data_IF_426681133918
#
_entry.id   IF_426681133918
#
_cell.length_a   1.000
_cell.length_b   1.000
_cell.length_c   1.000
_cell.angle_alpha   90.00
_cell.angle_beta   90.00
_cell.angle_gamma   90.00
#
_symmetry.space_group_name_H-M   'P 1'
#
loop_
_entity.id
_entity.type
_entity.pdbx_description
1 polymer ?
#
# COMPACT_ATOMS: atom_id res chain seq x y z
N UNK A 1 13.32 25.99 5.39
CA UNK A 1 14.55 25.31 4.59
C UNK A 1 14.46 24.18 4.72
N UNK A 2 14.75 22.99 3.75
CA UNK A 2 15.07 21.68 3.85
C UNK A 2 16.41 21.52 4.09
N UNK A 3 17.45 20.89 4.79
CA UNK A 3 18.73 20.85 4.65
C UNK A 3 18.59 19.17 4.69
N UNK A 4 19.14 18.78 3.25
CA UNK A 4 19.05 17.26 2.84
C UNK A 4 19.93 16.35 2.76
N UNK A 5 20.09 14.98 3.09
CA UNK A 5 21.20 14.18 3.16
C UNK A 5 21.08 13.51 1.93
N UNK A 6 22.37 13.48 0.92
CA UNK A 6 21.85 12.31 0.14
C UNK A 6 22.97 10.91 0.75
N UNK A 7 21.66 9.93 0.37
CA UNK A 7 22.27 7.96 1.30
C UNK A 7 21.96 7.40 -0.14
N UNK A 8 22.83 6.46 -0.14
CA UNK A 8 22.97 5.28 -1.20
C UNK A 8 22.01 4.28 -1.29
N UNK A 9 21.47 3.47 -2.28
CA UNK A 9 21.18 2.41 -2.36
C UNK A 9 20.68 2.01 -3.71
N UNK A 10 20.64 0.62 -4.22
CA UNK A 10 20.90 0.17 -5.56
C UNK A 10 22.28 0.61 -6.02
N UNK A 11 21.78 0.98 -7.51
CA UNK A 11 23.10 0.88 -8.06
C UNK A 11 24.32 1.95 -8.36
N UNK A 12 23.99 3.48 -7.93
CA UNK A 12 24.29 3.96 -7.18
C UNK A 12 25.22 3.72 -5.49
N UNK A 13 24.67 2.88 -4.85
CA UNK A 13 25.33 2.53 -3.45
C UNK A 13 26.29 1.01 -3.91
N UNK A 14 26.39 0.74 -5.03
CA UNK A 14 27.67 -0.44 -5.76
C UNK A 14 29.05 0.51 -6.40
N UNK A 15 28.30 1.80 -6.92
CA UNK A 15 29.08 2.08 -7.41
C UNK A 15 30.04 3.53 -6.37
N UNK A 16 29.47 3.89 -5.37
CA UNK A 16 30.22 4.70 -4.33
C UNK A 16 30.87 3.69 -2.81
N UNK A 17 30.23 2.59 -3.06
CA UNK A 17 30.66 1.72 -1.45
C UNK A 17 31.40 0.18 -2.60
N UNK A 18 31.31 0.17 -3.76
CA UNK A 18 32.15 -1.35 -3.81
C UNK A 18 31.07 -2.10 -4.53
N UNK A 19 31.47 -3.21 -5.82
CA UNK A 19 30.49 -4.35 -6.08
C UNK A 19 29.76 -5.03 -5.01
N UNK A 20 28.20 -5.96 -5.26
CA UNK A 20 27.35 -6.55 -4.73
C UNK A 20 26.99 -5.71 -3.10
N UNK A 21 27.01 -4.22 -3.21
CA UNK A 21 26.81 -3.32 -1.77
C UNK A 21 25.58 -2.64 -2.44
N UNK A 22 24.54 -3.16 -2.58
CA UNK A 22 23.57 -2.82 -3.02
C UNK A 22 22.44 -1.93 -2.01
N UNK A 23 22.62 -2.34 -0.63
CA UNK A 23 21.79 -1.21 0.41
C UNK A 23 22.98 -1.48 1.75
N UNK A 24 24.18 -0.64 1.68
CA UNK A 24 24.57 -0.19 2.78
C UNK A 24 24.07 -0.18 3.95
N UNK A 25 25.07 -0.49 5.10
CA UNK A 25 24.24 -0.26 6.38
C UNK A 25 24.37 1.14 6.58
N UNK A 26 24.99 1.94 6.52
CA UNK A 26 24.99 3.37 6.71
C UNK A 26 24.00 3.92 6.28
N UNK A 27 23.31 3.63 5.07
CA UNK A 27 21.74 3.97 4.92
C UNK A 27 20.72 3.40 5.42
N UNK A 28 20.84 2.22 5.90
CA UNK A 28 19.77 2.20 7.30
C UNK A 28 20.05 2.63 8.43
N UNK A 29 21.53 2.75 9.28
CA UNK A 29 21.66 3.58 10.19
C UNK A 29 21.12 4.93 10.12
N UNK A 30 21.20 5.94 8.93
CA UNK A 30 21.50 6.78 8.81
C UNK A 30 19.24 7.32 8.94
N UNK A 31 18.51 6.80 7.94
CA UNK A 31 17.50 6.05 8.21
C UNK A 31 16.44 6.36 9.47
N UNK A 32 17.30 5.24 10.44
CA UNK A 32 17.10 4.65 11.59
C UNK A 32 17.35 6.43 12.49
N UNK A 33 18.39 6.73 12.15
CA UNK A 33 18.98 8.10 12.94
C UNK A 33 17.53 9.55 12.47
N UNK A 34 17.54 9.88 11.25
CA UNK A 34 16.73 11.33 10.97
C UNK A 34 15.15 10.71 10.64
N UNK A 35 14.76 9.57 10.80
CA UNK A 35 13.61 8.83 10.49
C UNK A 35 12.98 9.22 9.54
N UNK A 36 13.02 9.91 8.82
CA UNK A 36 12.08 10.44 7.07
C UNK A 36 13.18 10.64 6.39
N UNK A 37 12.79 9.89 5.33
CA UNK A 37 13.46 9.44 4.17
C UNK A 37 12.68 9.75 2.98
N UNK A 38 13.07 10.46 1.56
CA UNK A 38 12.11 9.98 0.92
C UNK A 38 13.06 9.31 -0.82
N UNK A 39 12.49 8.85 -1.45
CA UNK A 39 13.50 7.66 -2.59
C UNK A 39 12.97 7.64 -3.69
N UNK A 40 13.60 7.90 -5.29
CA UNK A 40 12.79 7.46 -6.37
C UNK A 40 12.86 6.06 -6.21
N UNK A 41 12.62 5.54 -7.38
CA UNK A 41 12.35 3.88 -7.64
C UNK A 41 13.79 2.95 -7.77
N UNK A 42 14.01 1.99 -6.96
CA UNK A 42 15.13 1.20 -7.08
C UNK A 42 14.64 -0.01 -7.90
N UNK A 43 15.81 -0.46 -8.80
CA UNK A 43 16.14 -2.11 -9.65
C UNK A 43 16.43 -3.00 -8.62
N UNK A 44 15.91 -4.08 -8.49
CA UNK A 44 16.29 -5.14 -7.95
C UNK A 44 17.32 -5.78 -9.29
N UNK A 45 19.01 -5.88 -8.76
CA UNK A 45 19.84 -6.63 -9.94
C UNK A 45 19.31 -8.78 -10.00
N UNK A 46 19.10 -8.76 -10.75
CA UNK A 46 18.69 -10.01 -11.38
C UNK A 46 19.80 -11.11 -10.85
N UNK A 47 19.78 -12.15 -10.25
CA UNK A 47 20.75 -12.83 -9.61
C UNK A 47 21.49 -12.94 -8.77
N UNK A 48 21.62 -11.54 -7.72
CA UNK A 48 21.98 -11.43 -6.59
C UNK A 48 22.20 -11.81 -5.13
N UNK A 49 21.03 -12.80 -5.12
CA UNK A 49 20.76 -13.42 -3.51
C UNK A 49 19.95 -12.11 -3.18
N UNK A 50 20.04 -11.18 -3.04
CA UNK A 50 18.79 -10.06 -2.85
C UNK A 50 17.79 -9.95 -3.54
N UNK A 51 16.31 -10.48 -2.94
CA UNK A 51 14.63 -10.99 -3.44
C UNK A 51 14.62 -9.22 -4.19
N UNK A 52 14.50 -8.16 -2.92
CA UNK A 52 14.30 -7.21 -3.58
C UNK A 52 14.89 -6.05 -2.71
N UNK A 53 15.52 -4.72 -2.84
CA UNK A 53 16.14 -3.89 -1.89
C UNK A 53 15.09 -3.15 -1.23
N UNK A 54 14.06 -2.74 -2.16
CA UNK A 54 12.73 -2.21 -1.68
C UNK A 54 11.91 -3.26 -0.37
N UNK A 55 11.96 -4.72 -0.70
CA UNK A 55 11.89 -5.26 0.27
C UNK A 55 12.65 -5.78 1.37
N UNK A 56 13.92 -5.58 1.67
CA UNK A 56 15.23 -5.52 2.22
C UNK A 56 14.97 -3.94 3.63
N UNK A 57 14.78 -3.01 2.72
CA UNK A 57 14.47 -1.61 3.48
C UNK A 57 13.21 -1.97 4.22
N UNK A 58 11.71 -2.31 3.91
CA UNK A 58 10.54 -2.25 4.75
C UNK A 58 10.88 -3.35 6.00
N UNK A 59 11.72 -4.51 5.74
CA UNK A 59 12.32 -5.83 6.70
C UNK A 59 12.80 -5.30 7.66
N UNK A 60 14.00 -4.36 7.38
CA UNK A 60 15.02 -4.03 8.32
C UNK A 60 14.79 -2.63 8.59
N UNK A 61 13.67 -1.91 8.43
CA UNK A 61 13.48 -0.46 9.30
C UNK A 61 11.97 -1.17 9.83
N UNK A 62 11.84 -2.51 9.69
CA UNK A 62 10.59 -2.53 10.02
C UNK A 62 9.17 -1.40 9.97
N UNK A 63 9.25 -1.11 8.47
CA UNK A 63 8.36 -0.41 8.10
C UNK A 63 6.73 -1.38 7.59
N UNK A 64 5.93 -1.60 8.53
CA UNK A 64 4.89 -2.68 8.50
C UNK A 64 3.57 -1.88 8.16
N UNK A 65 3.75 -0.82 7.78
CA UNK A 65 2.65 0.10 6.79
C UNK A 65 2.86 0.66 5.76
N UNK A 66 2.68 0.05 4.29
CA UNK A 66 2.77 0.54 3.15
C UNK A 66 1.00 1.18 3.08
N UNK A 67 1.05 2.69 3.17
CA UNK A 67 0.41 3.80 2.90
C UNK A 67 0.36 3.78 1.16
N UNK A 68 -1.02 4.05 0.78
CA UNK A 68 -1.12 4.30 -0.39
C UNK A 68 -2.26 4.93 -0.81
N UNK A 69 -2.53 6.43 -0.33
CA UNK A 69 -3.85 7.45 -0.81
C UNK A 69 -3.71 6.81 -2.32
N UNK A 70 -5.05 6.59 -2.77
CA UNK A 70 -5.64 6.90 -4.54
C UNK A 70 -6.69 8.21 -4.28
N UNK A 71 -6.47 9.12 -4.80
CA UNK A 71 -7.53 10.25 -5.31
C UNK A 71 -7.64 10.79 -6.75
N UNK A 72 -8.34 10.99 -7.55
CA UNK A 72 -8.56 11.69 -8.29
C UNK A 72 -8.18 12.95 -8.37
N UNK A 73 -7.19 13.23 -9.29
CA UNK A 73 -7.06 15.19 -10.19
C UNK A 73 -8.12 15.53 -10.96
N UNK A 74 -8.34 16.50 -10.94
CA UNK A 74 -9.64 17.26 -11.95
C UNK A 74 -8.38 17.23 -13.42
N UNK A 75 -9.48 16.99 -14.44
CA UNK A 75 -9.10 16.48 -16.09
C UNK A 75 -8.02 15.70 -16.28
N UNK A 76 -7.73 14.62 -15.40
CA UNK A 76 -7.06 13.92 -15.70
C UNK A 76 -7.38 12.43 -15.97
N UNK A 77 -7.06 11.95 -17.40
CA UNK A 77 -8.25 10.81 -17.66
C UNK A 77 -8.16 9.31 -16.87
N UNK A 78 -9.85 9.30 -17.28
CA UNK A 78 -9.96 7.93 -16.58
C UNK A 78 -10.27 6.66 -17.13
N UNK A 79 -10.41 5.75 -17.05
CA UNK A 79 -11.54 4.66 -17.67
C UNK A 79 -12.61 4.56 -17.07
N UNK A 80 -12.49 5.29 -16.07
CA UNK A 80 -14.14 5.09 -14.90
C UNK A 80 -14.85 6.35 -15.33
N UNK A 81 -16.42 6.21 -15.14
CA UNK A 81 -16.86 7.45 -15.59
C UNK A 81 -17.06 8.43 -14.24
N UNK A 82 -17.11 7.90 -13.48
CA UNK A 82 -16.78 8.85 -12.35
C UNK A 82 -16.03 9.12 -11.07
N UNK A 83 -14.75 9.57 -11.81
CA UNK A 83 -13.45 9.32 -10.84
C UNK A 83 -13.56 10.42 -9.74
N UNK A 84 -14.08 10.89 -9.80
CA UNK A 84 -14.32 11.58 -8.41
C UNK A 84 -14.76 10.79 -7.19
N UNK A 85 -15.64 9.84 -7.44
CA UNK A 85 -15.98 9.09 -6.88
C UNK A 85 -14.65 7.86 -5.55
N UNK A 86 -13.97 8.16 -6.31
CA UNK A 86 -13.03 7.46 -5.56
C UNK A 86 -11.62 8.37 -4.77
N UNK A 87 -11.36 7.93 -3.81
CA UNK A 87 -10.62 8.24 -2.49
C UNK A 87 -10.87 8.05 -1.83
N UNK A 88 -9.93 6.79 -1.35
CA UNK A 88 -9.50 5.71 -0.58
C UNK A 88 -8.16 5.83 -0.15
N UNK A 89 -7.55 4.81 0.78
CA UNK A 89 -6.15 4.97 1.32
C UNK A 89 -6.36 3.58 2.07
N UNK A 90 -5.36 3.11 1.03
CA UNK A 90 -4.58 1.89 1.66
C UNK A 90 -4.05 1.47 2.72
N UNK A 91 -4.22 0.90 3.66
CA UNK A 91 -2.96 0.19 4.71
C UNK A 91 -2.59 -0.95 3.91
N UNK A 92 -1.54 -1.30 3.41
CA UNK A 92 -1.37 -2.53 3.09
C UNK A 92 -0.15 -2.89 4.53
N UNK A 93 -0.09 -4.00 4.50
CA UNK A 93 1.03 -5.15 5.86
C UNK A 93 1.76 -5.27 4.78
N UNK A 94 3.26 -4.91 5.21
CA UNK A 94 4.31 -4.68 4.45
C UNK A 94 5.73 -5.40 4.85
N UNK A 95 5.38 -6.21 5.63
CA UNK A 95 6.30 -7.03 6.29
C UNK A 95 6.75 -8.82 6.54
N UNK A 96 5.03 -9.54 6.23
CA UNK A 96 4.85 -10.58 5.83
C UNK A 96 3.98 -10.89 4.80
N UNK A 97 3.50 -12.06 5.02
CA UNK A 97 2.55 -12.67 3.74
C UNK A 97 3.40 -13.38 2.67
N UNK A 98 3.27 -13.65 1.44
CA UNK A 98 4.22 -14.60 0.63
C UNK A 98 5.50 -13.51 0.77
N UNK A 99 5.62 -12.15 0.11
CA UNK A 99 6.91 -11.49 0.47
C UNK A 99 7.63 -11.47 2.02
N UNK A 100 7.63 -12.50 2.89
CA UNK A 100 8.57 -13.03 3.43
C UNK A 100 9.65 -14.16 2.78
N UNK A 101 9.32 -14.23 1.76
CA UNK A 101 10.34 -14.93 1.20
C UNK A 101 10.55 -16.19 1.36
N UNK A 102 9.60 -17.30 1.96
CA UNK A 102 9.56 -18.25 2.26
C UNK A 102 9.48 -19.21 1.02
N UNK A 103 10.51 -19.65 -0.07
CA UNK A 103 10.19 -20.44 -0.97
C UNK A 103 11.09 -21.78 -1.22
N UNK A 104 10.65 -22.79 -1.51
CA UNK A 104 11.28 -23.87 -1.98
C UNK A 104 11.08 -24.01 -3.54
N UNK A 105 12.12 -24.20 -4.34
CA UNK A 105 12.22 -24.27 -5.64
C UNK A 105 12.05 -25.71 -6.23
N UNK A 106 11.17 -26.12 -7.39
CA UNK A 106 10.93 -27.64 -7.65
C UNK A 106 12.10 -27.99 -8.15
N UNK A 107 12.76 -29.38 -7.68
CA UNK A 107 13.67 -30.29 -7.75
C UNK A 107 14.53 -30.06 -6.51
N UNK A 108 14.80 -28.91 -6.08
CA UNK A 108 16.06 -29.13 -5.07
C UNK A 108 15.92 -30.00 -4.08
N UNK A 109 16.87 -29.92 -3.39
CA UNK A 109 16.89 -30.84 -1.96
C UNK A 109 16.23 -30.43 -0.87
N UNK A 110 16.34 -28.73 -0.53
CA UNK A 110 14.89 -28.38 0.07
C UNK A 110 13.65 -28.60 -0.25
N UNK A 111 13.49 -28.10 -1.65
CA UNK A 111 11.63 -28.92 -1.70
C UNK A 111 11.97 -30.07 -1.06
N UNK A 112 12.29 -31.03 -2.09
CA UNK A 112 12.32 -32.96 -1.21
C UNK A 112 12.15 -32.76 -0.37
N UNK A 113 13.24 -32.10 0.89
CA UNK A 113 13.28 -32.21 2.29
C UNK A 113 12.13 -31.67 3.21
N UNK A 114 11.58 -30.62 2.46
CA UNK A 114 10.14 -29.84 2.83
C UNK A 114 8.90 -31.03 2.93
N UNK A 115 8.80 -31.59 1.70
CA UNK A 115 7.80 -32.69 1.02
C UNK A 115 8.25 -33.69 1.96
N UNK A 116 9.06 -33.96 2.38
CA UNK A 116 9.48 -35.44 3.67
C UNK A 116 8.94 -35.36 4.56
N UNK A 117 9.15 -33.57 5.01
CA UNK A 117 8.63 -33.83 6.37
C UNK A 117 7.00 -32.94 6.32
N UNK A 118 6.30 -32.82 5.11
CA UNK A 118 4.69 -32.92 5.42
C UNK A 118 4.48 -34.52 4.93
N UNK A 119 4.94 -35.18 4.47
CA UNK A 119 4.62 -36.61 4.48
C UNK A 119 4.53 -37.37 5.45
N UNK A 120 5.16 -37.41 6.25
CA UNK A 120 5.77 -38.25 7.33
C UNK A 120 5.08 -37.29 8.37
N UNK A 121 5.27 -36.23 8.98
CA UNK A 121 4.27 -35.50 9.87
C UNK A 121 2.73 -34.83 9.57
N UNK A 122 2.38 -34.27 8.49
CA UNK A 122 1.28 -33.41 8.02
C UNK A 122 0.84 -34.80 6.52
N UNK A 123 0.87 -36.40 6.97
CA UNK A 123 -0.18 -36.57 5.18
C UNK A 123 -1.25 -36.40 4.61
N UNK A 124 -2.37 -35.73 5.66
CA UNK A 124 -3.63 -35.25 5.53
C UNK A 124 -3.29 -33.72 4.78
N UNK A 125 -1.91 -33.49 4.70
CA UNK A 125 -1.88 -31.94 4.08
C UNK A 125 -1.22 -32.21 2.67
N UNK A 126 -0.45 -33.36 2.93
CA UNK A 126 0.67 -33.67 1.86
C UNK A 126 -0.28 -34.37 0.69
N UNK A 127 -1.38 -34.94 0.86
CA UNK A 127 -1.89 -35.68 0.36
C UNK A 127 -3.21 -34.78 -0.83
N UNK A 128 -3.12 -33.28 -0.22
CA UNK A 128 -3.27 -32.37 -1.10
C UNK A 128 -2.21 -32.09 -2.22
N UNK A 129 -1.22 -31.95 -2.54
CA UNK A 129 -0.25 -31.71 -3.18
C UNK A 129 -0.51 -33.09 -4.41
N UNK A 130 -1.05 -31.75 -5.31
CA UNK A 130 -1.08 -33.01 -6.47
C UNK A 130 0.02 -33.75 -7.09
N UNK A 131 1.08 -32.86 -7.33
CA UNK A 131 1.75 -33.18 -8.24
C UNK A 131 3.13 -32.78 -7.26
N UNK A 132 3.84 -33.35 -6.20
CA UNK A 132 4.45 -32.99 -5.47
C UNK A 132 5.59 -33.37 -5.80
N UNK A 133 6.04 -34.12 -7.03
CA UNK A 133 7.53 -34.16 -7.55
C UNK A 133 7.74 -32.87 -8.56
N UNK A 134 7.27 -32.28 -8.92
CA UNK A 134 7.23 -31.23 -9.96
C UNK A 134 6.98 -29.98 -9.46
N UNK A 135 6.24 -29.55 -8.48
CA UNK A 135 6.12 -28.42 -7.48
C UNK A 135 7.22 -27.33 -6.64
N UNK A 136 6.99 -26.25 -6.86
CA UNK A 136 7.47 -24.81 -6.10
C UNK A 136 7.02 -24.82 -5.07
N UNK A 137 7.20 -24.48 -4.04
CA UNK A 137 6.36 -24.39 -2.98
C UNK A 137 6.49 -23.11 -1.97
N UNK A 138 5.01 -22.35 -1.64
CA UNK A 138 5.82 -21.17 -0.86
C UNK A 138 4.55 -21.14 0.40
N UNK A 139 5.57 -20.24 1.36
CA UNK A 139 4.52 -20.29 2.65
C UNK A 139 4.21 -19.02 3.34
N UNK A 140 2.67 -18.84 2.87
CA UNK A 140 2.44 -17.40 4.00
C UNK A 140 2.02 -17.22 5.17
N UNK A 141 3.22 -16.79 5.72
CA UNK A 141 2.62 -16.28 7.41
C UNK A 141 1.76 -14.86 7.29
N UNK A 142 0.90 -14.75 8.38
CA UNK A 142 0.03 -13.82 8.83
C UNK A 142 0.29 -13.97 9.97
N UNK A 143 0.44 -13.28 10.94
CA UNK A 143 0.29 -13.28 12.41
C UNK A 143 -0.32 -12.22 12.79
N UNK A 144 -1.12 -12.41 14.25
CA UNK A 144 -1.69 -11.55 15.20
C UNK A 144 -1.14 -9.81 15.45
N UNK A 145 0.55 -10.38 15.47
CA UNK A 145 0.85 -8.84 15.71
C UNK A 145 1.01 -8.10 14.84
N UNK A 146 1.30 -8.22 13.66
CA UNK A 146 1.50 -7.85 12.56
C UNK A 146 0.04 -7.17 11.67
N UNK A 147 -1.05 -8.08 11.64
CA UNK A 147 -2.55 -7.84 11.58
C UNK A 147 -2.95 -6.66 12.49
N UNK A 148 -2.52 -7.00 13.76
CA UNK A 148 -3.37 -6.00 15.43
C UNK A 148 -2.54 -4.25 14.68
N UNK A 149 -1.14 -4.68 14.59
CA UNK A 149 -0.39 -3.42 14.78
C UNK A 149 -0.99 -2.13 13.17
N UNK A 150 -1.03 -3.40 12.00
CA UNK A 150 -1.85 -3.17 11.15
C UNK A 150 -2.89 -1.57 10.96
N UNK A 151 -3.91 -2.53 11.63
CA UNK A 151 -5.58 -2.35 11.87
C UNK A 151 -5.58 -1.44 12.75
N UNK A 152 -4.70 -1.49 13.98
CA UNK A 152 -4.83 -0.15 14.76
C UNK A 152 -4.37 1.24 14.09
N UNK A 153 -3.03 0.97 13.01
CA UNK A 153 -2.85 2.42 12.65
C UNK A 153 -4.20 3.04 11.65
N UNK A 154 -4.77 1.79 10.98
CA UNK A 154 -5.83 2.00 10.10
C UNK A 154 -6.81 2.74 10.44
N UNK A 155 -7.10 2.26 11.97
CA UNK A 155 -8.64 2.88 12.51
C UNK A 155 -7.90 3.96 13.15
N UNK A 156 -7.14 4.32 13.83
CA UNK A 156 -5.90 5.48 14.34
C UNK A 156 -6.44 6.56 12.67
N UNK A 157 -5.31 6.63 11.96
CA UNK A 157 -5.75 7.29 10.79
C UNK A 157 -7.12 7.37 10.27
N UNK A 158 -8.17 6.44 10.51
CA UNK A 158 -9.50 6.78 9.93
C UNK A 158 -10.09 7.94 11.09
N UNK A 159 -9.77 8.25 12.32
CA UNK A 159 -10.46 8.90 13.27
C UNK A 159 -9.85 10.29 12.89
N UNK A 160 -8.25 10.05 13.07
CA UNK A 160 -7.38 11.62 12.76
C UNK A 160 -7.71 12.37 11.47
N UNK A 161 -8.21 11.71 10.50
CA UNK A 161 -8.74 12.33 9.28
C UNK A 161 -10.63 12.13 9.19
N UNK A 162 -11.14 12.09 9.74
CA UNK A 162 -12.35 12.01 9.66
C UNK A 162 -12.56 10.91 8.96
N UNK A 163 -12.11 10.37 8.36
CA UNK A 163 -13.14 9.21 7.64
C UNK A 163 -13.86 8.39 7.87
N UNK A 164 -14.89 7.84 7.45
CA UNK A 164 -16.22 7.18 7.68
C UNK A 164 -15.78 5.36 7.64
N UNK A 165 -14.76 5.04 7.19
CA UNK A 165 -15.14 3.66 7.42
C UNK A 165 -13.54 2.96 7.44
N UNK A 166 -13.11 2.06 7.88
CA UNK A 166 -11.97 0.81 7.55
C UNK A 166 -12.25 -0.48 7.39
N UNK A 167 -12.36 -1.00 6.23
CA UNK A 167 -12.49 -2.18 5.75
C UNK A 167 -11.30 -3.09 5.42
N UNK A 168 -11.92 -4.41 6.13
CA UNK A 168 -10.65 -5.38 6.27
C UNK A 168 -10.92 -6.51 4.92
N UNK A 169 -10.01 -5.76 3.67
CA UNK A 169 -9.73 -7.00 2.42
C UNK A 169 -9.45 -8.28 2.87
N UNK A 170 -9.98 -9.60 2.61
CA UNK A 170 -9.38 -10.48 2.64
C UNK A 170 -9.47 -11.50 1.93
N UNK A 171 -9.22 -12.72 1.44
CA UNK A 171 -9.62 -14.32 0.89
C UNK A 171 -9.82 -14.79 2.52
N UNK A 172 -10.52 -14.84 3.52
CA UNK A 172 -10.58 -15.93 4.36
C UNK A 172 -11.55 -16.77 4.34
N UNK A 173 -12.06 -16.80 3.22
CA UNK A 173 -12.91 -18.21 2.91
C UNK A 173 -12.49 -19.47 2.93
N UNK A 174 -11.07 -18.93 1.93
CA UNK A 174 -10.25 -19.85 1.44
C UNK A 174 -9.25 -19.96 2.28
N UNK A 175 -8.35 -19.11 2.96
CA UNK A 175 -7.58 -19.65 3.42
C UNK A 175 -7.43 -19.03 5.08
N UNK A 176 -8.58 -19.99 5.44
CA UNK A 176 -8.91 -19.66 6.96
C UNK A 176 -8.19 -19.24 8.20
N UNK A 177 -7.15 -19.92 8.27
CA UNK A 177 -5.99 -19.60 9.06
C UNK A 177 -4.93 -18.85 8.71
N UNK A 178 -4.66 -17.86 7.74
CA UNK A 178 -3.89 -16.52 7.48
C UNK A 178 -5.22 -15.53 7.21
N UNK A 179 -5.70 -15.83 6.01
CA UNK A 179 -6.30 -14.26 5.69
C UNK A 179 -7.78 -14.67 6.56
N UNK A 180 -8.15 -15.55 7.07
CA UNK A 180 -9.30 -15.92 8.06
C UNK A 180 -8.81 -15.14 9.46
N UNK A 181 -7.98 -15.48 9.60
CA UNK A 181 -7.00 -15.01 11.10
C UNK A 181 -6.75 -13.58 11.29
N UNK A 182 -6.54 -12.61 9.91
CA UNK A 182 -6.16 -11.40 9.64
C UNK A 182 -7.51 -11.19 10.11
N UNK A 183 -8.74 -10.97 9.05
CA UNK A 183 -9.98 -10.61 9.43
C UNK A 183 -10.75 -10.76 11.29
N UNK A 184 -10.57 -11.57 11.73
CA UNK A 184 -10.96 -12.53 13.17
C UNK A 184 -10.19 -11.03 14.23
N UNK A 185 -8.72 -11.20 14.24
CA UNK A 185 -7.99 -10.35 14.78
C UNK A 185 -8.30 -8.88 14.69
N UNK A 186 -8.56 -8.59 13.27
CA UNK A 186 -8.89 -6.97 13.09
C UNK A 186 -9.98 -6.47 13.98
N UNK A 187 -11.20 -7.31 13.66
CA UNK A 187 -12.24 -7.29 14.44
C UNK A 187 -11.72 -6.85 15.64
N UNK A 188 -11.55 -7.85 16.25
CA UNK A 188 -10.93 -8.06 17.65
C UNK A 188 -9.95 -6.73 18.33
N UNK A 189 -8.74 -6.40 17.59
CA UNK A 189 -8.26 -4.86 18.01
C UNK A 189 -9.14 -3.85 17.50
N UNK A 190 -10.21 -3.89 16.87
CA UNK A 190 -10.97 -2.71 16.70
C UNK A 190 -11.93 -2.78 18.34
N UNK A 191 -12.63 -4.01 18.54
CA UNK A 191 -13.50 -3.56 19.62
C UNK A 191 -12.65 -3.75 20.52
N UNK A 192 -11.77 -4.23 21.34
CA UNK A 192 -10.67 -3.94 22.01
C UNK A 192 -9.89 -2.28 22.45
N UNK A 193 -9.61 -2.14 21.41
CA UNK A 193 -8.72 -0.40 21.01
C UNK A 193 -9.73 0.41 20.94
N UNK A 194 -10.89 0.50 20.50
CA UNK A 194 -11.41 1.34 19.66
C UNK A 194 -13.02 1.23 20.23
N UNK A 195 -13.53 0.72 20.99
CA UNK A 195 -14.81 0.23 21.12
C UNK A 195 -16.28 1.56 21.65
N UNK A 196 -15.69 2.60 21.70
CA UNK A 196 -15.93 3.87 21.80
C UNK A 196 -15.94 4.83 20.87
N UNK A 197 -15.49 4.21 19.63
CA UNK A 197 -14.82 5.49 18.51
C UNK A 197 -15.55 4.30 17.23
N UNK A 198 -15.59 3.19 17.24
CA UNK A 198 -16.00 2.49 16.45
C UNK A 198 -17.29 1.65 16.42
N UNK A 199 -17.86 0.90 15.55
CA UNK A 199 -19.08 0.00 15.59
C UNK A 199 -18.87 -1.20 14.12
N UNK A 200 -18.67 -2.07 14.89
CA UNK A 200 -18.23 -3.77 13.79
C UNK A 200 -19.06 -3.94 13.01
N UNK A 201 -19.07 -4.83 11.83
CA UNK A 201 -19.78 -5.79 11.54
C UNK A 201 -20.36 -7.13 12.13
N UNK A 202 -18.71 -7.67 13.01
CA UNK A 202 -18.89 -8.81 14.42
C UNK A 202 -20.24 -8.06 15.25
N UNK A 203 -20.04 -7.13 15.32
CA UNK A 203 -21.33 -6.66 16.30
C UNK A 203 -22.73 -6.76 16.06
N UNK A 204 -22.64 -6.04 14.71
CA UNK A 204 -23.71 -6.52 13.66
C UNK A 204 -24.13 -7.34 13.94
N UNK A 205 -23.51 -8.39 13.12
CA UNK A 205 -24.18 -9.79 13.04
C UNK A 205 -24.49 -10.30 14.11
N UNK A 206 -23.50 -10.31 15.40
CA UNK A 206 -24.02 -10.49 16.86
C UNK A 206 -25.61 -9.96 17.48
N UNK A 207 -25.61 -9.22 16.79
CA UNK A 207 -27.37 -8.28 16.99
C UNK A 207 -27.81 -9.00 16.34
N UNK A 208 -27.65 -8.93 15.09
CA UNK A 208 -28.78 -10.03 14.32
C UNK A 208 -29.26 -11.07 14.80
N UNK A 209 -28.45 -12.02 15.40
CA UNK A 209 -28.29 -13.37 15.72
C UNK A 209 -29.10 -13.08 17.05
N UNK A 210 -29.09 -12.38 17.94
CA UNK A 210 -29.33 -12.44 19.09
C UNK A 210 -30.74 -11.66 19.88
N UNK A 211 -31.12 -10.66 18.61
CA UNK A 211 -32.31 -9.73 18.59
C UNK A 211 -32.73 -9.87 17.33
N UNK A 212 -32.42 -8.93 16.61
CA UNK A 212 -33.12 -9.03 14.77
C UNK A 212 -32.17 -8.20 14.07
N UNK A 213 -32.14 -8.56 13.09
CA UNK A 213 -31.60 -7.36 11.96
C UNK A 213 -32.18 -5.89 11.88
N UNK A 214 -33.39 -5.63 12.12
CA UNK A 214 -34.15 -4.45 12.72
C UNK A 214 -33.38 -3.43 13.16
N UNK A 215 -33.08 -4.08 14.49
CA UNK A 215 -32.54 -3.88 16.03
C UNK A 215 -31.17 -3.26 15.37
N UNK A 216 -30.64 -4.56 14.45
CA UNK A 216 -29.27 -4.42 13.99
C UNK A 216 -28.85 -2.89 13.66
N UNK A 217 -29.33 -2.97 12.34
CA UNK A 217 -29.71 -1.60 11.41
C UNK A 217 -29.97 -0.22 12.48
N UNK A 218 -31.02 -0.47 12.94
CA UNK A 218 -31.19 0.93 14.19
C UNK A 218 -29.74 1.20 15.14
N UNK A 219 -29.19 -0.10 15.54
CA UNK A 219 -27.50 0.31 16.59
C UNK A 219 -26.64 0.78 15.03
N UNK A 220 -26.98 0.64 14.25
CA UNK A 220 -25.46 1.06 13.17
C UNK A 220 -25.32 2.29 12.92
N UNK A 221 -27.19 2.38 12.65
CA UNK A 221 -27.22 3.91 11.73
C UNK A 221 -27.78 5.21 13.47
N UNK A 222 -27.14 4.75 14.22
CA UNK A 222 -27.44 5.34 15.78
C UNK A 222 -25.78 5.79 16.12
N UNK A 223 -24.83 4.76 15.48
CA UNK A 223 -23.12 4.53 15.94
C UNK A 223 -22.68 5.20 14.35
N UNK A 224 -23.11 5.16 13.13
CA UNK A 224 -22.92 6.39 12.46
C UNK A 224 -23.31 8.02 12.36
N UNK A 225 -24.52 8.15 12.94
CA UNK A 225 -25.12 9.26 13.38
C UNK A 225 -24.03 9.79 14.63
N UNK A 226 -23.84 9.03 15.35
CA UNK A 226 -22.76 9.52 16.71
C UNK A 226 -21.05 9.37 16.14
N UNK A 227 -21.12 9.77 14.67
CA UNK A 227 -19.82 9.76 14.21
C UNK A 227 -18.75 8.86 14.45
N UNK A 228 -19.14 7.64 14.53
CA UNK A 228 -18.18 6.17 14.92
C UNK A 228 -18.27 5.60 13.53
N UNK A 229 -16.43 5.08 13.58
CA UNK A 229 -16.18 4.52 12.66
C UNK A 229 -16.35 3.21 12.40
N UNK A 230 -16.90 2.87 10.72
CA UNK A 230 -17.39 1.70 10.58
C UNK A 230 -16.17 0.56 10.11
N UNK A 231 -15.93 -0.34 11.09
CA UNK A 231 -15.21 -1.45 11.02
C UNK A 231 -16.40 -2.36 10.12
N UNK A 232 -15.93 -3.18 9.10
CA UNK A 232 -16.18 -3.75 7.89
C UNK A 232 -15.57 -4.68 7.24
N UNK A 233 -15.83 -6.00 6.47
CA UNK A 233 -15.14 -6.90 5.69
C UNK A 233 -15.35 -6.95 4.35
N UNK A 234 -14.73 -7.64 3.81
CA UNK A 234 -15.18 -7.62 2.18
C UNK A 234 -13.78 -8.61 1.78
N UNK A 235 -14.56 -9.95 0.76
CA UNK A 235 -13.54 -11.07 0.08
C UNK A 235 -12.61 -9.90 -1.25
N UNK A 236 -11.63 -10.75 -1.45
CA UNK A 236 -10.72 -9.55 -2.32
C UNK A 236 -11.46 -9.21 -3.70
N UNK A 237 -11.80 -10.98 -3.99
CA UNK A 237 -12.50 -10.59 -5.40
C UNK A 237 -13.71 -9.76 -5.71
N UNK A 238 -14.59 -9.51 -4.69
CA UNK A 238 -15.77 -9.27 -4.59
C UNK A 238 -14.90 -7.73 -4.24
N UNK A 239 -14.15 -7.35 -3.75
CA UNK A 239 -13.95 -5.79 -3.19
C UNK A 239 -13.19 -5.41 -4.98
N UNK A 240 -12.44 -6.25 -5.39
CA UNK A 240 -11.68 -6.01 -6.74
C UNK A 240 -12.96 -5.29 -7.73
N UNK A 241 -14.10 -5.67 -7.73
CA UNK A 241 -15.87 -5.88 -8.55
C UNK A 241 -16.21 -4.68 -8.12
N UNK A 242 -16.56 -3.99 -6.70
CA UNK A 242 -17.19 -3.09 -5.99
C UNK A 242 -16.56 -2.01 -6.12
N UNK A 243 -14.72 -1.67 -5.96
CA UNK A 243 -14.16 -0.72 -6.24
C UNK A 243 -14.36 -0.16 -7.59
N UNK A 244 -15.21 -0.90 -8.73
CA UNK A 244 -15.54 0.13 -9.95
C UNK A 244 -16.55 0.05 -9.78
N UNK A 245 -17.82 -0.23 -9.34
CA UNK A 245 -19.46 -0.43 -9.36
C UNK A 245 -19.63 0.93 -8.12
N UNK A 246 -19.19 0.41 -6.70
CA UNK A 246 -19.71 1.02 -6.18
C UNK A 246 -17.99 1.93 -4.91
N UNK A 247 -17.50 2.57 -5.46
CA UNK A 247 -16.28 3.43 -4.84
C UNK A 247 -16.94 3.87 -3.46
N UNK A 248 -17.52 4.62 -3.48
CA UNK A 248 -18.36 5.25 -2.30
C UNK A 248 -18.54 4.48 -1.34
N UNK A 249 -19.06 3.31 -0.75
CA UNK A 249 -18.83 2.73 -0.05
C UNK A 249 -17.31 2.12 0.81
N UNK A 250 -15.79 2.82 0.24
CA UNK A 250 -14.82 2.09 0.86
C UNK A 250 -14.20 3.47 1.02
N UNK A 251 -13.84 3.66 1.79
CA UNK A 251 -12.79 5.14 2.62
C UNK A 251 -11.59 4.24 2.76
N UNK A 252 -11.26 4.00 3.95
CA UNK A 252 -9.67 3.40 4.65
C UNK A 252 -9.52 1.70 4.37
N UNK A 253 -8.90 0.94 4.08
CA UNK A 253 -8.33 -0.08 3.44
C UNK A 253 -7.42 -0.44 3.82
N UNK A 254 -7.77 -1.45 5.27
CA UNK A 254 -6.73 -2.47 5.94
C UNK A 254 -6.81 -4.04 4.95
N UNK A 255 -5.22 -4.39 4.62
CA UNK A 255 -5.11 -5.70 4.10
C UNK A 255 -3.73 -6.05 3.97
N UNK A 256 -3.68 -7.43 3.40
CA UNK A 256 -2.64 -7.93 3.66
C UNK A 256 -1.39 -7.62 2.62
N UNK A 257 -0.12 -7.81 2.49
CA UNK A 257 0.69 -7.33 1.48
C UNK A 257 0.49 -7.92 0.33
N UNK A 258 0.44 -8.95 -0.29
CA UNK A 258 -0.12 -9.38 -1.75
C UNK A 258 -1.50 -9.08 -2.10
N UNK A 259 -2.41 -8.91 -1.94
CA UNK A 259 -3.88 -7.94 -1.70
C UNK A 259 -3.65 -6.58 -1.59
N UNK A 260 -3.07 -5.95 -0.88
CA UNK A 260 -2.67 -4.44 -0.74
C UNK A 260 -1.87 -4.33 -1.84
N UNK A 261 -0.50 -5.12 -3.00
CA UNK A 261 0.02 -4.86 -3.94
C UNK A 261 -0.95 -4.96 -5.23
N UNK A 262 -1.85 -5.74 -5.43
CA UNK A 262 -2.61 -5.73 -6.40
C UNK A 262 -3.72 -4.71 -6.47
N UNK A 263 -4.08 -4.55 -5.18
CA UNK A 263 -5.40 -3.44 -5.06
C UNK A 263 -4.95 -1.95 -5.16
N UNK A 264 -3.79 -1.47 -4.83
CA UNK A 264 -3.56 -0.27 -5.04
C UNK A 264 -3.46 -0.02 -5.96
N UNK A 265 -2.65 -0.94 -7.25
CA UNK A 265 -2.17 -0.82 -8.78
C UNK A 265 -3.79 -0.50 -9.48
N UNK A 266 -4.49 -1.42 -9.00
CA UNK A 266 -5.88 -1.69 -9.34
C UNK A 266 -6.71 -0.13 -9.32
N UNK A 267 -6.69 0.62 -8.80
CA UNK A 267 -7.22 1.72 -8.00
C UNK A 267 -6.19 2.91 -8.52
N UNK A 268 -5.06 2.84 -8.58
CA UNK A 268 -4.62 4.05 -9.85
C UNK A 268 -4.45 4.01 -11.18
N UNK A 269 -5.20 2.61 -11.32
CA UNK A 269 -5.32 2.44 -12.79
C UNK A 269 -6.62 3.37 -13.52
N UNK A 270 -7.66 3.77 -12.00
CA UNK A 270 -9.00 3.91 -12.19
C UNK A 270 -8.87 5.74 -12.38
N UNK A 271 -7.69 6.45 -11.42
CA UNK A 271 -7.45 7.71 -11.22
C UNK A 271 -6.38 8.23 -11.83
N UNK A 272 -6.13 7.62 -12.69
CA UNK A 272 -4.95 8.16 -13.74
C UNK A 272 -3.46 7.74 -14.21
N UNK A 273 -3.61 6.58 -12.87
CA UNK A 273 -2.23 5.45 -13.57
C UNK A 273 -1.27 5.56 -12.39
N UNK A 274 -0.02 4.29 -12.12
CA UNK A 274 1.05 4.72 -11.42
C UNK A 274 1.51 5.99 -11.56
N UNK A 275 1.32 6.75 -12.51
CA UNK A 275 2.64 7.97 -12.13
C UNK A 275 2.32 8.82 -11.55
N UNK A 276 0.72 8.51 -11.32
CA UNK A 276 0.31 9.71 -9.97
C UNK A 276 -0.37 9.50 -8.62
N UNK A 277 0.24 8.03 -8.60
CA UNK A 277 0.29 7.20 -7.23
C UNK A 277 1.44 7.29 -6.29
N UNK A 278 0.93 8.08 -5.49
CA UNK A 278 1.99 8.11 -4.15
C UNK A 278 2.08 7.29 -3.15
N UNK A 279 3.29 6.94 -2.63
CA UNK A 279 3.71 5.83 -1.32
C UNK A 279 4.34 6.09 -0.21
N UNK A 280 4.14 5.48 0.79
CA UNK A 280 5.30 5.56 1.82
C UNK A 280 5.01 4.19 2.59
N UNK A 281 6.22 4.25 3.42
CA UNK A 281 6.60 2.72 4.05
C UNK A 281 7.12 3.36 5.54
N UNK A 282 5.82 3.27 6.22
CA UNK A 282 5.72 3.85 7.99
C UNK A 282 6.01 2.45 8.91
N UNK A 283 6.75 3.19 9.92
CA UNK A 283 6.52 1.95 11.59
C UNK A 283 6.15 3.64 12.09
N UNK A 284 4.92 3.37 12.78
CA UNK A 284 4.09 4.31 13.19
C UNK A 284 4.31 3.81 15.10
N UNK A 285 5.21 2.85 15.38
CA UNK A 285 5.64 2.92 16.86
C UNK A 285 6.98 3.36 17.10
N UNK A 286 7.63 3.54 16.30
CA UNK A 286 9.36 4.36 15.85
C UNK A 286 9.44 5.04 14.97
N UNK A 287 8.39 6.10 14.36
CA UNK A 287 8.27 6.95 13.58
C UNK A 287 9.36 6.88 12.13
N UNK A 288 9.38 5.74 12.12
CA UNK A 288 10.72 5.72 10.98
C UNK A 288 9.17 6.12 9.50
N UNK A 289 9.59 6.64 8.50
CA UNK A 289 9.05 6.83 7.38
C UNK A 289 9.62 7.17 5.88
N UNK A 290 9.67 6.50 5.06
CA UNK A 290 10.28 5.97 4.09
C UNK A 290 9.42 6.25 2.70
N UNK A 291 9.18 7.36 2.35
CA UNK A 291 8.46 7.60 0.80
C UNK A 291 8.99 7.30 -0.15
N UNK A 292 7.87 6.67 -1.22
CA UNK A 292 8.31 6.40 -2.20
C UNK A 292 7.11 6.64 -3.60
N UNK A 293 7.87 6.53 -4.75
CA UNK A 293 7.01 6.07 -5.75
C UNK A 293 6.68 4.88 -6.36
N UNK A 294 5.53 4.90 -6.01
CA UNK A 294 4.90 3.33 -6.17
C UNK A 294 4.79 2.89 -7.43
N UNK A 295 5.81 3.29 -8.69
CA UNK A 295 6.07 3.04 -9.83
C UNK A 295 7.60 2.19 -10.00
N UNK A 296 7.99 1.41 -10.56
CA UNK A 296 9.25 0.71 -11.16
C UNK A 296 10.15 2.05 -11.63
N UNK A 297 11.91 1.42 -11.92
CA UNK A 297 12.65 2.56 -12.45
C UNK A 297 12.42 2.98 -14.09
N UNK A 298 11.99 2.04 -14.55
CA UNK A 298 11.06 2.53 -16.24
C UNK A 298 12.67 2.44 -17.11
N UNK A 299 13.30 1.42 -17.32
CA UNK A 299 14.91 1.88 -17.78
C UNK A 299 14.76 2.41 -19.31
N UNK A 300 13.71 2.21 -20.28
CA UNK A 300 13.35 2.48 -21.23
C UNK A 300 13.51 3.80 -21.82
N UNK A 301 13.04 4.68 -20.22
CA UNK A 301 12.75 5.88 -20.18
C UNK A 301 14.18 6.80 -19.93
N UNK A 302 15.35 6.32 -19.18
CA UNK A 302 16.30 6.97 -18.64
C UNK A 302 16.95 7.80 -20.06
N UNK A 303 17.24 8.81 -19.03
CA UNK A 303 18.03 9.95 -19.71
C UNK A 303 17.06 10.75 -20.80
N UNK A 304 15.91 10.52 -21.17
CA UNK A 304 14.18 10.92 -22.12
C UNK A 304 13.90 12.61 -21.20
N UNK A 305 14.05 12.64 -20.29
CA UNK A 305 13.41 13.70 -19.89
C UNK A 305 11.87 13.21 -19.68
N UNK A 306 10.86 12.06 -19.40
CA UNK A 306 9.89 12.32 -20.24
C UNK A 306 9.07 11.49 -19.11
N UNK A 307 9.23 11.03 -18.13
CA UNK A 307 7.99 10.18 -17.10
C UNK A 307 7.63 11.61 -16.03
N UNK A 308 6.39 10.93 -16.15
CA UNK A 308 5.38 11.87 -15.00
C UNK A 308 6.01 11.76 -13.42
N UNK A 309 6.18 13.00 -13.14
CA UNK A 309 7.22 12.80 -11.92
C UNK A 309 6.46 12.92 -10.84
N UNK A 310 4.62 13.05 -10.78
CA UNK A 310 3.79 13.19 -9.94
C UNK A 310 3.89 11.89 -8.66
N UNK A 311 4.19 11.07 -9.25
CA UNK A 311 4.47 10.19 -7.88
C UNK A 311 5.40 10.39 -6.74
N UNK A 312 6.29 10.09 -7.36
CA UNK A 312 7.53 11.02 -6.02
C UNK A 312 7.19 12.45 -5.34
N UNK A 313 6.79 13.48 -6.27
CA UNK A 313 6.15 14.94 -5.63
C UNK A 313 5.44 14.48 -4.87
N UNK A 314 3.92 13.54 -5.24
CA UNK A 314 3.28 13.63 -4.03
C UNK A 314 3.37 12.47 -2.86
N UNK A 315 4.55 11.76 -3.33
CA UNK A 315 5.33 11.15 -1.88
C UNK A 315 6.40 12.34 -1.22
N UNK A 316 6.63 13.05 -1.56
CA UNK A 316 7.00 14.29 -0.99
C UNK A 316 6.01 15.02 -0.37
N UNK A 317 5.33 15.15 -1.10
CA UNK A 317 3.87 16.03 -0.41
C UNK A 317 3.50 15.31 1.38
N UNK A 318 3.01 14.03 0.73
CA UNK A 318 3.04 13.06 1.96
C UNK A 318 3.85 12.85 3.29
N UNK A 319 5.20 12.79 2.63
CA UNK A 319 6.19 13.42 3.67
C UNK A 319 5.96 14.91 4.38
N UNK A 320 5.89 15.80 3.64
CA UNK A 320 5.81 17.09 4.37
C UNK A 320 4.43 17.08 5.31
N UNK A 321 3.45 16.08 5.03
CA UNK A 321 2.22 16.34 6.16
C UNK A 321 2.18 15.10 6.91
N UNK A 322 3.38 14.20 7.37
CA UNK A 322 3.60 13.58 7.89
C UNK A 322 4.71 14.18 9.67
N UNK A 323 5.49 14.95 8.32
CA UNK A 323 6.38 16.09 9.26
C UNK A 323 5.44 16.94 10.14
N UNK A 324 4.15 17.44 9.75
CA UNK A 324 3.40 18.42 10.19
C UNK A 324 3.23 19.80 9.50
N UNK A 325 4.03 20.00 7.91
CA UNK A 325 4.17 21.30 7.56
C UNK A 325 3.16 21.17 6.46
N UNK A 326 1.97 20.80 7.01
CA UNK A 326 0.71 20.75 6.32
C UNK A 326 0.18 21.98 5.01
N UNK A 327 1.00 23.38 5.21
CA UNK A 327 0.73 24.19 4.12
C UNK A 327 1.38 23.77 2.99
N UNK A 328 2.66 23.11 3.25
CA UNK A 328 3.53 23.04 2.16
C UNK A 328 2.75 22.32 1.16
N UNK A 329 2.21 20.47 2.05
CA UNK A 329 1.67 20.06 1.48
C UNK A 329 0.19 20.36 0.74
N UNK A 330 -0.47 21.44 0.73
CA UNK A 330 -1.54 21.73 0.46
C UNK A 330 -1.14 22.63 -0.92
N UNK A 331 0.11 23.34 -0.37
CA UNK A 331 0.49 24.03 -1.46
C UNK A 331 0.90 23.39 -2.73
N UNK A 332 1.57 22.09 -2.41
CA UNK A 332 1.83 21.00 -3.56
C UNK A 332 0.69 20.68 -4.06
N UNK A 333 -0.71 20.59 -3.72
CA UNK A 333 -1.99 19.99 -3.76
C UNK A 333 -2.46 20.58 -5.01
N UNK A 334 -2.30 21.90 -4.33
CA UNK A 334 -3.07 22.89 -5.38
C UNK A 334 -2.13 23.10 -6.85
N UNK A 335 -0.99 23.39 -6.70
CA UNK A 335 0.10 23.05 -7.77
C UNK A 335 -0.18 22.62 -8.81
N UNK A 336 -0.54 21.19 -7.83
CA UNK A 336 -0.61 19.73 -9.42
C UNK A 336 -2.49 20.31 -9.82
N UNK A 337 -2.92 20.49 -8.99
CA UNK A 337 -4.77 21.12 -9.51
C UNK A 337 -4.79 22.05 -10.58
N UNK A 338 -3.80 23.19 -9.95
CA UNK A 338 -3.56 24.54 -11.00
C UNK A 338 -3.00 23.77 -12.72
N UNK A 339 -2.39 22.87 -12.35
CA UNK A 339 -1.33 22.62 -13.36
C UNK A 339 -1.48 21.60 -14.52
N UNK A 340 -2.33 20.87 -14.40
CA UNK A 340 -3.61 20.01 -14.67
C UNK A 340 -4.53 21.07 -15.29
N UNK A 341 -5.23 21.49 -14.45
CA UNK A 341 -6.14 22.26 -15.30
C UNK A 341 -5.89 22.95 -16.23
N UNK A 342 -4.44 23.87 -16.47
CA UNK A 342 -4.31 24.10 -17.13
C UNK A 342 -3.68 23.00 -18.63
N UNK A 343 -4.29 21.89 -18.45
CA UNK A 343 -3.63 20.68 -19.32
C UNK A 343 -2.22 20.86 -19.43
N UNK A 344 -1.30 21.29 -18.71
CA UNK A 344 0.05 21.32 -18.85
C UNK A 344 0.30 19.75 -18.10
N UNK A 345 0.78 18.83 -18.98
CA UNK A 345 1.25 17.20 -18.80
C UNK A 345 1.86 16.64 -19.43
N UNK A 346 2.87 15.13 -18.84
CA UNK A 346 3.39 14.75 -19.18
C UNK A 346 2.78 13.51 -20.57
N UNK A 347 3.34 12.95 -21.02
CA UNK A 347 3.39 12.11 -22.02
C UNK A 347 1.70 11.46 -21.79
N UNK A 348 2.20 10.37 -20.83
CA UNK A 348 1.04 9.19 -19.81
C UNK A 348 0.08 10.41 -20.36
N UNK A 349 -0.75 11.36 -20.00
CA UNK A 349 -1.62 12.03 -19.91
C UNK A 349 -1.81 12.90 -21.00
N UNK A 350 -0.91 13.53 -22.22
CA UNK A 350 -1.10 13.92 -23.40
C UNK A 350 -1.95 13.19 -24.40
N UNK A 351 -1.34 11.78 -24.29
CA UNK A 351 -1.79 10.60 -25.26
C UNK A 351 -3.43 10.56 -25.12
N UNK A 352 -4.03 10.78 -24.04
CA UNK A 352 -5.40 10.23 -23.76
C UNK A 352 -6.01 11.92 -23.28
N UNK A 353 -5.63 13.33 -23.51
CA UNK A 353 -6.63 14.54 -23.33
C UNK A 353 -6.43 14.91 -24.33
N UNK A 354 -7.08 15.34 -24.95
CA UNK A 354 -7.91 16.63 -26.07
C UNK A 354 -7.15 17.79 -25.76
N UNK A 355 -6.56 19.04 -26.81
CA UNK A 355 -5.92 20.26 -26.56
C UNK A 355 -4.75 19.99 -24.97
N UNK A 356 -4.08 19.14 -24.70
CA UNK A 356 -3.14 19.27 -23.86
C UNK A 356 -2.08 19.44 -24.73
N UNK A 357 -0.74 20.43 -23.43
CA UNK A 357 0.43 20.46 -23.85
C UNK A 357 1.23 19.48 -23.20
N UNK A 358 2.34 18.83 -24.08
CA UNK A 358 2.93 18.22 -23.98
C UNK A 358 4.69 18.73 -23.12
N UNK A 359 4.17 18.47 -21.97
CA UNK A 359 6.08 19.00 -21.24
C UNK A 359 6.72 17.83 -20.81
N UNK A 360 8.01 17.96 -21.08
CA UNK A 360 8.74 17.23 -20.30
C UNK A 360 9.16 16.96 -19.11
N UNK A 361 8.95 16.02 -18.20
CA UNK A 361 9.27 15.57 -17.09
C UNK A 361 10.04 16.64 -16.58
N UNK A 362 11.19 18.10 -16.54
CA UNK A 362 11.99 19.07 -15.81
C UNK A 362 11.25 20.05 -16.20
N UNK A 363 10.25 19.91 -17.67
CA UNK A 363 9.10 21.47 -17.83
C UNK A 363 8.48 21.33 -17.01
N UNK A 364 7.35 20.28 -16.80
CA UNK A 364 6.51 19.51 -15.88
C UNK A 364 6.81 20.21 -14.36
N UNK A 365 8.11 19.77 -13.72
CA UNK A 365 8.51 20.47 -12.40
C UNK A 365 8.40 21.53 -12.29
N UNK A 366 8.70 22.44 -13.46
CA UNK A 366 8.56 23.89 -13.66
C UNK A 366 7.47 24.26 -13.57
N UNK A 367 6.75 23.71 -14.29
CA UNK A 367 4.89 24.64 -14.16
C UNK A 367 4.77 23.93 -12.66
N UNK A 368 4.88 23.56 -12.21
CA UNK A 368 4.38 23.25 -10.76
C UNK A 368 5.04 24.11 -9.72
N UNK A 369 6.10 24.69 -9.80
CA UNK A 369 7.05 25.60 -8.86
C UNK A 369 5.90 26.66 -9.71
N UNK A 370 6.01 27.18 -11.17
CA UNK A 370 5.31 28.40 -11.56
C UNK A 370 3.31 28.58 -11.28
N UNK A 371 3.31 27.61 -10.88
CA UNK A 371 1.53 27.57 -10.49
C UNK A 371 1.72 27.16 -8.96
N UNK A 372 2.43 27.51 -8.13
CA UNK A 372 2.76 27.63 -6.48
C UNK A 372 2.13 29.01 -6.30
#
# INVERSE_FOLDING_TARGET
KVDWLEIYAGDKANDMYGPNTWLPSETLDLISEYLVAIKGPLTTPIGGGIRSINVALRQKLDLYVCLRPVRWFNNVPSPVKNPNDIDMVIFRENTEDIYAGIEFEEGTDDANKFLNILKENFSSKYKKIRFPNTCGLGIKPISKEGTSRLVQDAIQYAIDNNRSSVTLVHKGNIMKFTEGGFKKWGYQIAEEKFGDKVFTWSQYDKIVENESKKVADQKMNESISSGKIIIKDVIADAFLQQILTRPKEYDVIATMNLNGDYISDALAAQVGGIGIAPGANINYESGKALFEATHGTAPKYAGLDKVNPCSVILSGEMMFRYMGWSEVSDMIIKSIDNTLSKKLVTYDFERQMSGAKLLKCSEFGKALIDNM
#
